data_IF_247646514119
#
_entry.id   IF_247646514119
#
_cell.length_a   1.000
_cell.length_b   1.000
_cell.length_c   1.000
_cell.angle_alpha   90.00
_cell.angle_beta   90.00
_cell.angle_gamma   90.00
#
_symmetry.space_group_name_H-M   'P 1'
#
loop_
_entity.id
_entity.type
_entity.pdbx_description
1 polymer ?
#
# COMPACT_ATOMS: atom_id res chain seq x y z
N UNK A 1 46.26 -14.80 81.28
CA UNK A 1 46.37 -13.15 80.87
C UNK A 1 46.22 -12.80 79.85
N UNK A 2 44.92 -12.35 79.55
CA UNK A 2 44.35 -11.61 78.28
C UNK A 2 44.28 -10.06 78.63
N UNK A 3 45.25 -9.22 77.92
CA UNK A 3 44.54 -7.95 78.12
C UNK A 3 43.53 -7.15 76.98
N UNK A 4 42.53 -6.63 77.63
CA UNK A 4 41.69 -6.26 76.04
C UNK A 4 42.53 -4.76 76.04
N UNK A 5 42.62 -4.38 74.89
CA UNK A 5 42.98 -3.83 74.16
C UNK A 5 41.55 -2.59 73.74
N UNK A 6 40.64 -1.60 74.48
CA UNK A 6 39.88 -1.29 73.78
C UNK A 6 39.95 -0.01 72.63
N UNK A 7 38.96 -0.08 71.16
CA UNK A 7 39.74 0.82 70.35
C UNK A 7 38.43 1.98 70.61
N UNK A 8 39.12 3.36 70.59
CA UNK A 8 38.60 4.58 70.89
C UNK A 8 37.65 5.08 69.77
N UNK A 9 37.11 5.16 69.22
CA UNK A 9 35.60 5.50 67.83
C UNK A 9 36.12 6.60 68.63
N UNK A 10 36.27 7.45 67.55
CA UNK A 10 36.51 9.40 67.12
C UNK A 10 35.27 9.30 66.64
N UNK A 11 33.95 10.01 66.94
CA UNK A 11 32.81 10.11 65.98
C UNK A 11 33.20 11.35 65.17
N UNK A 12 33.62 11.33 63.72
CA UNK A 12 33.50 12.51 63.27
C UNK A 12 31.96 12.82 63.10
N UNK A 13 31.76 13.78 63.89
CA UNK A 13 30.87 14.55 63.43
C UNK A 13 30.33 15.45 61.96
N UNK A 14 30.30 14.60 61.40
CA UNK A 14 29.85 15.31 59.87
C UNK A 14 28.78 16.99 60.07
N UNK A 15 29.72 17.44 60.22
CA UNK A 15 28.71 19.10 59.91
C UNK A 15 28.35 18.60 58.93
N UNK A 16 26.78 19.08 59.29
CA UNK A 16 25.30 18.88 59.10
C UNK A 16 25.34 20.62 58.11
N UNK A 17 26.72 20.69 57.02
CA UNK A 17 26.07 22.53 56.35
C UNK A 17 24.31 21.79 55.51
N UNK A 18 23.93 22.49 56.63
CA UNK A 18 22.14 22.31 56.51
C UNK A 18 21.96 23.41 55.37
N UNK A 19 21.69 23.16 54.60
CA UNK A 19 21.03 24.35 53.75
C UNK A 19 19.86 24.65 54.22
N UNK A 20 19.75 25.88 54.33
CA UNK A 20 18.48 26.64 55.62
C UNK A 20 17.64 26.68 53.91
N UNK A 21 16.78 25.48 53.24
CA UNK A 21 15.85 25.52 52.08
C UNK A 21 15.07 26.53 53.16
N UNK A 22 14.77 27.52 52.30
CA UNK A 22 13.68 28.72 52.44
C UNK A 22 12.58 28.42 51.97
N UNK A 23 11.69 27.96 52.38
CA UNK A 23 10.18 27.64 51.95
C UNK A 23 9.48 28.66 51.61
N UNK A 24 8.61 28.76 50.44
CA UNK A 24 7.85 30.28 50.38
C UNK A 24 6.06 29.17 49.75
N UNK A 25 5.18 29.84 49.87
CA UNK A 25 4.15 29.92 49.45
C UNK A 25 3.50 30.18 48.36
N UNK A 26 4.74 31.69 48.24
CA UNK A 26 4.68 33.05 46.86
C UNK A 26 5.41 31.72 45.62
N UNK A 27 4.38 31.66 44.86
CA UNK A 27 5.14 31.61 43.19
C UNK A 27 6.03 32.62 43.01
N UNK A 28 6.58 32.24 41.90
CA UNK A 28 7.19 33.65 40.71
C UNK A 28 6.35 34.75 40.51
N UNK A 29 6.27 35.97 40.15
CA UNK A 29 5.48 36.44 39.02
C UNK A 29 5.66 35.79 37.56
N UNK A 30 4.60 35.80 37.04
CA UNK A 30 5.03 34.71 35.12
C UNK A 30 3.92 36.08 35.07
N UNK A 31 4.24 36.52 33.65
CA UNK A 31 3.99 37.27 32.10
C UNK A 31 4.32 36.32 31.03
N UNK A 32 2.56 36.55 30.43
CA UNK A 32 2.33 36.00 29.27
C UNK A 32 2.89 36.64 28.29
N UNK A 33 4.15 37.08 27.74
CA UNK A 33 4.09 38.28 26.98
C UNK A 33 3.69 37.86 25.53
N UNK A 34 3.48 36.79 25.27
CA UNK A 34 3.30 36.17 23.85
C UNK A 34 3.02 34.39 23.68
N UNK A 35 1.92 34.41 23.23
CA UNK A 35 1.66 32.53 22.63
C UNK A 35 0.80 32.88 21.70
N UNK A 36 1.50 31.77 20.79
CA UNK A 36 0.77 31.48 19.60
C UNK A 36 -0.50 31.02 19.90
N UNK A 37 -2.06 31.56 18.95
CA UNK A 37 -3.34 30.97 19.45
C UNK A 37 -3.41 29.78 18.50
N UNK A 38 -3.01 29.94 17.35
CA UNK A 38 -2.58 28.94 16.69
C UNK A 38 -1.94 27.90 16.01
N UNK A 39 -2.22 26.58 15.97
CA UNK A 39 -1.14 25.63 15.58
C UNK A 39 -1.42 24.82 14.72
N UNK A 40 -0.57 24.07 13.80
CA UNK A 40 -0.65 22.37 13.09
C UNK A 40 -0.50 21.89 13.95
N UNK A 41 -1.01 20.60 13.76
CA UNK A 41 -0.67 18.96 14.29
C UNK A 41 0.89 19.21 13.36
N UNK A 42 2.36 18.65 14.00
CA UNK A 42 3.10 18.87 13.47
C UNK A 42 4.24 19.29 13.55
N UNK A 43 4.03 20.71 14.09
CA UNK A 43 4.59 22.18 14.37
C UNK A 43 4.61 22.23 15.90
N UNK A 44 5.17 23.95 16.18
CA UNK A 44 5.24 23.79 17.58
C UNK A 44 4.64 25.34 18.38
N UNK A 45 3.69 25.17 18.92
CA UNK A 45 3.43 26.29 19.47
C UNK A 45 4.72 27.17 19.97
N UNK A 46 4.50 28.40 19.55
CA UNK A 46 5.89 29.29 20.47
C UNK A 46 5.66 30.51 21.08
N UNK A 47 5.86 30.80 22.22
CA UNK A 47 5.34 31.34 23.58
C UNK A 47 7.03 32.08 24.35
N UNK A 48 6.84 33.03 24.78
CA UNK A 48 7.55 33.82 25.55
C UNK A 48 6.72 34.42 26.99
N UNK A 49 7.82 34.16 28.13
CA UNK A 49 6.98 34.37 29.25
C UNK A 49 7.86 34.96 29.93
N UNK A 50 7.62 35.89 30.41
CA UNK A 50 8.74 36.85 31.41
C UNK A 50 8.46 36.41 32.97
N UNK A 51 9.27 36.29 33.89
CA UNK A 51 9.72 35.79 35.29
C UNK A 51 10.18 36.47 36.11
N UNK A 52 9.86 37.13 37.00
CA UNK A 52 10.44 37.63 38.30
C UNK A 52 10.03 37.23 39.91
N UNK A 53 10.77 36.91 40.70
CA UNK A 53 10.64 36.69 42.12
C UNK A 53 11.95 37.30 42.85
N UNK A 54 11.64 36.99 44.52
CA UNK A 54 12.31 37.41 45.29
C UNK A 54 13.08 36.10 45.33
N UNK A 55 12.73 34.65 45.54
CA UNK A 55 13.41 33.77 45.16
C UNK A 55 13.86 33.50 44.60
N UNK A 56 15.46 32.59 44.15
CA UNK A 56 15.77 32.37 42.63
C UNK A 56 14.97 31.13 42.09
N UNK A 57 14.70 31.22 41.08
CA UNK A 57 14.06 30.58 39.88
C UNK A 57 14.42 28.85 39.57
N UNK A 58 13.38 27.92 39.83
CA UNK A 58 14.07 26.52 39.55
C UNK A 58 13.45 26.27 38.31
N UNK A 59 12.38 26.10 38.13
CA UNK A 59 12.22 25.28 36.58
C UNK A 59 10.93 26.58 35.86
N UNK A 60 10.55 26.55 34.62
CA UNK A 60 9.27 26.61 33.92
C UNK A 60 9.14 25.37 33.04
N UNK A 61 8.02 24.59 33.54
CA UNK A 61 6.91 23.55 32.67
C UNK A 61 6.38 24.54 31.80
N UNK A 62 6.12 23.86 30.63
CA UNK A 62 5.12 24.25 29.46
C UNK A 62 4.32 22.62 29.02
N UNK A 63 3.01 22.53 29.45
CA UNK A 63 2.59 21.20 29.54
C UNK A 63 1.10 21.19 28.05
N UNK A 64 1.52 20.74 27.01
CA UNK A 64 0.02 21.04 26.41
C UNK A 64 -0.55 19.58 26.73
N UNK A 65 -2.18 19.78 26.59
CA UNK A 65 -3.34 18.99 26.65
C UNK A 65 -4.44 18.82 25.99
N UNK A 66 -4.35 18.07 25.18
CA UNK A 66 -5.65 17.99 24.16
C UNK A 66 -6.77 17.00 24.91
N UNK A 67 -7.75 17.54 25.03
CA UNK A 67 -8.92 16.99 25.93
C UNK A 67 -8.81 16.46 27.26
N UNK A 68 -7.65 17.43 27.99
CA UNK A 68 -7.69 16.91 29.24
C UNK A 68 -6.14 15.92 29.26
N UNK A 69 -6.49 15.51 28.32
CA UNK A 69 -4.52 14.30 27.95
C UNK A 69 -3.35 15.15 27.79
N UNK A 70 -2.47 15.06 28.60
CA UNK A 70 -1.03 15.31 28.25
C UNK A 70 -0.58 14.89 27.12
N UNK A 71 -0.66 15.63 25.82
CA UNK A 71 0.02 15.26 25.05
C UNK A 71 1.28 15.44 24.53
N UNK A 72 1.77 16.34 25.15
CA UNK A 72 3.12 17.35 25.24
C UNK A 72 3.66 18.11 26.19
N UNK A 73 4.96 17.91 26.62
CA UNK A 73 5.93 18.64 27.99
C UNK A 73 7.19 19.00 27.41
N UNK A 74 7.40 20.29 28.09
CA UNK A 74 8.81 20.67 27.83
C UNK A 74 9.10 21.85 29.24
N UNK A 75 10.13 21.42 29.57
CA UNK A 75 10.70 21.55 31.28
C UNK A 75 12.21 22.67 30.94
N UNK A 76 12.28 23.89 30.89
CA UNK A 76 13.35 24.49 30.95
C UNK A 76 13.89 25.08 32.47
N UNK A 77 14.80 25.25 32.48
CA UNK A 77 16.07 25.09 33.85
C UNK A 77 15.95 26.91 33.77
N UNK A 78 15.38 27.94 34.76
CA UNK A 78 15.11 28.57 34.76
C UNK A 78 16.46 29.58 36.22
N UNK A 79 17.15 29.97 35.86
CA UNK A 79 18.60 30.50 36.79
C UNK A 79 18.34 32.06 37.44
N UNK A 80 17.97 32.82 36.20
CA UNK A 80 18.15 34.06 36.18
C UNK A 80 16.67 34.48 36.12
N UNK A 81 16.59 36.01 36.19
CA UNK A 81 14.96 36.65 35.93
C UNK A 81 15.21 36.80 34.91
N UNK A 82 13.91 37.36 33.89
CA UNK A 82 13.72 37.70 32.57
C UNK A 82 12.74 36.75 31.74
N UNK A 83 12.80 36.72 30.81
CA UNK A 83 12.22 36.40 29.55
C UNK A 83 12.69 34.99 29.14
N UNK A 84 11.53 34.39 29.17
CA UNK A 84 12.06 32.90 28.34
C UNK A 84 11.19 32.70 27.02
N UNK A 85 11.87 32.36 26.00
CA UNK A 85 11.91 32.16 24.95
C UNK A 85 11.42 30.71 24.29
N UNK A 86 10.50 30.09 24.08
CA UNK A 86 10.40 28.60 23.29
C UNK A 86 9.58 28.34 22.77
N UNK A 87 9.37 26.86 22.22
CA UNK A 87 7.83 26.53 21.57
C UNK A 87 8.15 24.93 22.17
N UNK A 88 6.85 24.25 22.32
CA UNK A 88 6.28 23.03 23.14
C UNK A 88 6.02 22.47 21.79
N UNK A 89 6.26 21.51 21.53
CA UNK A 89 5.67 20.42 20.38
C UNK A 89 4.37 19.90 20.33
N UNK A 90 3.38 20.26 18.94
CA UNK A 90 2.22 19.99 18.88
C UNK A 90 1.91 18.48 17.83
N UNK A 91 1.68 16.93 18.95
CA UNK A 91 2.19 16.17 17.81
C UNK A 91 1.33 15.71 17.10
N UNK A 92 1.39 15.08 16.32
CA UNK A 92 0.07 15.07 14.63
C UNK A 92 -0.53 13.47 15.20
N UNK A 93 -1.45 13.90 16.29
CA UNK A 93 -2.54 12.69 16.88
C UNK A 93 -3.35 12.04 16.09
N UNK A 94 -2.97 10.52 16.00
CA UNK A 94 -4.34 9.73 14.84
C UNK A 94 -5.18 9.63 15.91
N UNK A 95 -6.33 10.17 14.22
CA UNK A 95 -7.56 9.97 14.27
C UNK A 95 -8.57 10.81 15.28
N UNK A 96 -7.90 11.95 15.77
CA UNK A 96 -7.75 13.39 16.33
C UNK A 96 -8.22 14.58 14.74
N UNK A 97 -9.66 14.79 15.23
CA UNK A 97 -9.56 16.01 14.15
C UNK A 97 -8.85 17.24 14.68
N UNK A 98 -9.34 18.63 14.04
CA UNK A 98 -9.66 20.12 14.71
C UNK A 98 -9.76 19.89 16.19
N UNK A 99 -9.45 20.37 16.61
CA UNK A 99 -9.51 21.02 18.28
C UNK A 99 -9.19 22.23 18.88
N UNK A 100 -9.89 22.58 20.07
CA UNK A 100 -8.94 23.29 20.96
C UNK A 100 -7.59 22.68 22.35
N UNK A 101 -6.48 22.26 22.43
CA UNK A 101 -5.63 22.55 23.02
C UNK A 101 -5.62 23.33 24.08
N UNK A 102 -5.10 22.92 25.40
CA UNK A 102 -4.90 23.81 26.53
C UNK A 102 -3.30 23.82 26.80
N UNK A 103 -2.53 25.19 26.81
CA UNK A 103 -0.62 25.34 27.61
C UNK A 103 -1.02 25.45 28.95
N UNK A 104 -0.89 24.45 29.70
CA UNK A 104 -0.65 25.22 31.47
C UNK A 104 1.01 25.49 31.55
N UNK A 105 1.51 26.60 32.03
CA UNK A 105 2.70 27.10 31.91
C UNK A 105 2.73 27.07 33.83
N UNK A 106 3.56 26.43 33.89
CA UNK A 106 3.87 26.15 36.07
C UNK A 106 5.44 26.95 36.15
N UNK A 107 5.16 27.66 36.44
CA UNK A 107 6.80 28.13 37.29
C UNK A 107 7.32 28.17 38.58
N UNK A 108 8.44 27.88 38.89
CA UNK A 108 8.79 27.49 40.44
C UNK A 108 9.74 27.92 40.74
N UNK A 109 9.73 28.25 42.13
CA UNK A 109 11.51 29.00 42.60
C UNK A 109 11.25 27.89 43.26
N UNK A 110 13.48 28.20 44.07
CA UNK A 110 13.58 27.40 44.71
C UNK A 110 12.98 26.90 46.37
N UNK A 111 12.81 27.74 46.72
CA UNK A 111 11.39 27.81 47.71
C UNK A 111 9.97 26.72 47.94
N UNK A 112 9.80 26.25 46.51
CA UNK A 112 9.00 25.70 46.07
C UNK A 112 7.50 26.26 45.74
N UNK A 113 7.63 27.60 46.00
CA UNK A 113 6.16 28.42 45.54
C UNK A 113 6.35 28.16 43.93
N UNK A 114 5.08 27.96 43.64
CA UNK A 114 4.25 27.46 42.16
C UNK A 114 3.77 28.75 41.83
N UNK A 115 3.35 29.02 40.45
CA UNK A 115 2.41 30.18 40.01
C UNK A 115 1.93 29.19 38.47
N UNK A 116 1.00 29.19 38.23
CA UNK A 116 0.62 28.34 37.24
C UNK A 116 -0.51 29.36 35.89
N UNK A 117 -0.65 29.51 34.76
CA UNK A 117 -1.24 30.25 34.04
C UNK A 117 -1.31 29.15 32.91
N UNK A 118 -2.55 29.52 32.11
CA UNK A 118 -2.89 28.75 31.03
C UNK A 118 -3.76 29.23 30.10
N UNK A 119 -3.44 28.96 28.70
CA UNK A 119 -3.60 29.37 27.37
C UNK A 119 -4.36 28.30 26.56
N UNK A 120 -5.51 29.03 25.94
CA UNK A 120 -5.66 27.98 24.76
C UNK A 120 -5.34 28.40 23.67
N UNK A 121 -5.50 27.28 22.84
CA UNK A 121 -4.45 27.25 21.61
C UNK A 121 -5.50 26.65 20.67
N UNK A 122 -6.04 26.79 19.16
CA UNK A 122 -7.02 26.12 18.26
C UNK A 122 -5.69 25.53 17.67
N UNK A 123 -5.94 24.33 17.50
CA UNK A 123 -5.38 23.25 17.00
C UNK A 123 -5.78 22.58 15.54
N UNK A 124 -4.91 22.69 14.38
CA UNK A 124 -5.56 22.30 13.37
C UNK A 124 -4.75 20.94 12.42
N UNK A 125 -5.24 20.11 12.13
CA UNK A 125 -4.75 19.30 11.34
C UNK A 125 -3.93 19.67 9.53
N UNK A 126 -3.09 19.53 9.41
CA UNK A 126 -2.99 20.06 8.31
C UNK A 126 -3.58 19.17 7.02
N UNK A 127 -4.38 19.41 5.68
CA UNK A 127 -4.94 19.52 4.74
C UNK A 127 -4.91 19.86 3.60
N UNK A 128 -3.35 20.14 3.09
CA UNK A 128 -2.95 21.45 2.27
C UNK A 128 -3.93 20.51 0.85
N UNK A 129 -3.68 21.12 -0.09
CA UNK A 129 -3.86 20.74 -1.51
C UNK A 129 -3.08 19.34 -2.10
N UNK A 130 -2.04 20.10 -1.64
CA UNK A 130 -1.44 18.43 -2.23
C UNK A 130 0.26 18.15 -1.25
N UNK A 131 0.26 16.78 -1.35
CA UNK A 131 1.85 16.63 -0.24
C UNK A 131 2.95 16.18 -1.45
N UNK A 132 4.38 16.19 -1.21
CA UNK A 132 5.56 15.62 -2.23
C UNK A 132 5.57 14.71 -1.33
N UNK A 133 5.71 13.35 -2.43
CA UNK A 133 6.57 12.15 -1.43
C UNK A 133 7.87 12.28 -2.33
N UNK A 134 9.02 12.09 -1.52
CA UNK A 134 10.30 12.37 -1.71
C UNK A 134 10.99 10.70 -2.06
N UNK A 135 11.35 10.62 -2.89
CA UNK A 135 11.92 8.76 -2.70
C UNK A 135 12.98 8.14 -3.94
N UNK A 136 13.91 8.46 -3.50
CA UNK A 136 15.17 7.58 -4.73
C UNK A 136 15.71 9.84 -5.09
N UNK A 137 15.71 10.53 -4.71
CA UNK A 137 16.22 11.52 -4.99
C UNK A 137 15.25 12.49 -6.31
N UNK A 138 14.35 11.90 -6.34
CA UNK A 138 12.80 12.37 -6.84
C UNK A 138 11.94 12.93 -5.77
N UNK A 139 11.04 13.70 -6.08
CA UNK A 139 9.45 14.72 -5.82
C UNK A 139 8.80 14.10 -6.57
N UNK A 140 7.65 13.48 -6.02
CA UNK A 140 6.53 13.60 -6.82
C UNK A 140 5.33 14.11 -5.97
N UNK A 141 4.38 14.59 -6.61
CA UNK A 141 3.36 15.28 -6.45
C UNK A 141 2.38 14.20 -6.19
N UNK A 142 1.72 14.24 -4.63
CA UNK A 142 0.49 13.85 -4.52
C UNK A 142 -0.63 14.59 -4.20
N UNK A 143 -1.39 13.82 -4.82
CA UNK A 143 -2.66 14.95 -5.28
C UNK A 143 -4.19 14.41 -3.94
N UNK A 144 -4.54 15.32 -3.51
CA UNK A 144 -5.81 15.37 -2.57
C UNK A 144 -7.16 14.10 -2.98
N UNK A 145 -6.98 13.32 -2.60
CA UNK A 145 -8.14 12.41 -3.07
C UNK A 145 -9.35 12.02 -2.11
N UNK A 146 -9.19 12.82 -0.80
CA UNK A 146 -10.40 12.56 0.10
C UNK A 146 -9.86 13.94 1.09
N UNK A 147 -10.94 13.99 2.70
CA UNK A 147 -10.26 15.14 3.47
C UNK A 147 -9.03 15.50 4.21
N UNK A 148 -8.08 14.26 4.17
CA UNK A 148 -7.00 13.93 4.43
C UNK A 148 -6.23 13.29 4.03
N UNK A 149 -6.97 12.38 2.78
CA UNK A 149 -5.90 11.09 1.85
C UNK A 149 -5.45 12.04 1.02
N UNK A 150 -4.16 11.63 0.12
CA UNK A 150 -3.51 11.61 -0.83
C UNK A 150 -3.22 10.77 -1.66
N UNK A 151 -2.74 10.56 -2.79
CA UNK A 151 -2.62 9.99 -3.85
C UNK A 151 -1.50 10.34 -5.03
N UNK A 152 -0.31 9.46 -5.24
CA UNK A 152 0.06 9.18 -6.45
C UNK A 152 0.38 8.23 -7.36
N UNK A 153 0.15 7.90 -8.65
CA UNK A 153 0.50 6.97 -9.39
C UNK A 153 1.55 7.31 -10.07
N UNK A 154 2.71 6.55 -9.88
CA UNK A 154 4.01 7.15 -11.00
C UNK A 154 5.01 5.90 -11.22
N UNK A 155 5.94 5.76 -11.55
CA UNK A 155 6.73 4.92 -11.94
C UNK A 155 7.89 4.59 -10.67
N UNK A 156 7.80 3.31 -10.14
CA UNK A 156 8.71 3.29 -8.77
C UNK A 156 9.80 1.95 -8.97
N UNK A 157 10.75 1.94 -8.33
CA UNK A 157 11.60 0.75 -8.39
C UNK A 157 10.35 -0.69 -7.32
N UNK A 158 10.94 -1.67 -7.45
CA UNK A 158 10.57 -3.07 -6.59
C UNK A 158 10.72 -2.23 -5.25
N UNK A 159 11.57 -2.08 -4.42
CA UNK A 159 11.88 -1.68 -3.52
C UNK A 159 12.20 0.17 -3.49
N UNK A 160 11.43 0.82 -2.94
CA UNK A 160 11.78 2.39 -2.58
C UNK A 160 11.27 2.62 -0.86
N UNK A 161 12.47 3.47 -0.70
CA UNK A 161 11.98 4.40 0.47
C UNK A 161 11.49 5.93 0.42
N UNK A 162 10.66 6.28 1.39
CA UNK A 162 10.37 7.64 1.43
C UNK A 162 9.96 8.15 2.15
N UNK A 163 10.18 10.23 2.04
CA UNK A 163 9.57 10.74 3.00
C UNK A 163 8.48 11.73 2.61
N UNK A 164 7.24 12.26 3.69
CA UNK A 164 6.15 12.76 2.91
C UNK A 164 6.71 14.11 3.24
N UNK A 165 6.73 15.13 2.36
CA UNK A 165 7.21 16.59 2.84
C UNK A 165 5.73 17.10 2.82
N UNK A 166 4.81 17.89 3.62
CA UNK A 166 3.61 18.40 4.13
C UNK A 166 3.64 20.06 4.27
N UNK A 167 3.24 20.77 3.51
CA UNK A 167 3.28 22.50 4.21
C UNK A 167 1.60 22.65 4.53
N UNK A 168 2.00 23.26 5.54
CA UNK A 168 0.18 22.83 5.93
C UNK A 168 -0.44 24.07 5.16
N UNK A 169 -0.03 25.38 4.95
CA UNK A 169 -0.77 26.56 4.42
C UNK A 169 0.99 27.37 4.43
N UNK A 170 0.52 28.05 2.78
CA UNK A 170 1.36 29.05 2.34
C UNK A 170 2.18 29.84 3.51
N UNK A 171 3.53 29.62 3.18
CA UNK A 171 4.72 30.41 4.52
C UNK A 171 4.57 29.97 5.60
N UNK A 172 3.84 28.62 5.80
CA UNK A 172 4.26 27.90 6.60
C UNK A 172 5.35 27.18 6.33
N UNK A 173 6.14 26.19 7.27
CA UNK A 173 7.22 25.42 7.62
C UNK A 173 6.61 23.87 7.35
N UNK A 174 7.38 23.26 6.60
CA UNK A 174 7.05 22.03 6.33
C UNK A 174 7.29 21.01 7.46
N UNK A 175 6.06 20.22 7.34
CA UNK A 175 6.24 19.01 8.54
C UNK A 175 7.13 17.71 7.47
N UNK A 176 7.58 17.35 7.88
CA UNK A 176 8.00 16.04 7.32
C UNK A 176 8.08 15.14 8.25
N UNK A 177 7.21 14.08 7.42
CA UNK A 177 6.24 12.78 8.05
C UNK A 177 8.13 11.47 7.48
N UNK A 178 8.19 10.74 8.32
CA UNK A 178 8.76 9.60 8.18
C UNK A 178 7.60 8.45 8.47
N UNK A 179 8.40 7.09 8.99
CA UNK A 179 7.81 5.77 9.57
C UNK A 179 8.58 5.40 11.01
N UNK A 180 7.06 5.34 11.86
CA UNK A 180 7.91 4.55 12.88
C UNK A 180 7.91 3.05 12.96
N UNK A 181 7.61 2.64 11.88
CA UNK A 181 7.59 0.47 12.15
C UNK A 181 5.98 0.55 11.48
N UNK A 182 4.66 1.49 12.24
CA UNK A 182 3.67 1.01 11.94
C UNK A 182 2.27 2.34 11.28
N UNK A 183 3.21 3.55 11.71
CA UNK A 183 2.29 4.68 10.96
C UNK A 183 3.65 6.15 10.60
N UNK A 184 2.85 6.84 9.92
CA UNK A 184 3.31 8.06 9.72
C UNK A 184 3.42 8.99 11.02
N UNK A 185 4.80 9.40 11.27
CA UNK A 185 5.24 9.96 11.90
C UNK A 185 5.86 11.22 11.70
N UNK A 186 6.19 12.86 12.63
CA UNK A 186 6.83 13.68 12.29
C UNK A 186 8.10 13.31 12.86
N UNK A 187 9.43 14.06 11.57
CA UNK A 187 10.30 13.37 11.24
C UNK A 187 11.30 14.85 10.87
N UNK A 188 12.67 14.71 11.03
CA UNK A 188 13.38 16.17 10.43
C UNK A 188 13.58 15.53 9.13
N UNK A 189 13.96 16.72 8.23
CA UNK A 189 14.18 16.69 7.10
C UNK A 189 14.68 15.49 6.20
N UNK A 190 16.03 15.14 6.36
CA UNK A 190 16.77 14.65 6.47
C UNK A 190 17.06 12.91 7.20
N UNK A 191 15.78 12.25 7.66
CA UNK A 191 15.82 11.00 8.64
C UNK A 191 15.55 9.56 7.96
N UNK A 192 16.37 9.19 8.52
CA UNK A 192 16.55 7.80 8.07
C UNK A 192 15.51 6.92 8.21
N UNK A 193 14.04 7.65 9.03
CA UNK A 193 12.86 6.65 9.76
C UNK A 193 11.54 6.74 7.90
N UNK A 194 12.31 6.38 6.80
CA UNK A 194 11.63 6.58 5.82
C UNK A 194 10.63 5.22 5.68
N UNK A 195 9.33 5.39 5.25
CA UNK A 195 8.50 4.93 4.65
C UNK A 195 9.04 3.98 3.79
N UNK A 196 9.11 2.87 4.05
CA UNK A 196 9.06 1.30 2.97
C UNK A 196 8.09 1.06 1.93
N UNK A 197 8.61 0.66 1.00
CA UNK A 197 7.57 0.64 0.08
C UNK A 197 8.15 -0.41 -0.62
N UNK A 198 7.41 -2.03 -0.83
CA UNK A 198 8.26 -3.27 -1.66
C UNK A 198 7.04 -3.53 -2.59
N UNK A 199 7.45 -3.66 -3.49
CA UNK A 199 6.80 -4.66 -4.59
C UNK A 199 7.59 -5.93 -5.36
N UNK A 200 6.75 -6.71 -6.20
CA UNK A 200 7.78 -7.87 -6.93
C UNK A 200 8.48 -7.59 -7.78
N UNK A 201 8.54 -6.08 -8.38
CA UNK A 201 9.78 -5.55 -9.21
C UNK A 201 8.67 -4.61 -9.50
N UNK A 202 9.90 -3.96 -9.99
CA UNK A 202 9.49 -1.94 -10.28
C UNK A 202 8.67 -1.72 -11.95
N UNK A 203 7.81 -1.09 -11.41
CA UNK A 203 7.04 -0.93 -12.31
C UNK A 203 6.01 0.98 -11.90
N UNK A 204 4.24 0.83 -12.60
CA UNK A 204 4.22 1.71 -12.07
C UNK A 204 2.67 1.33 -11.09
N UNK A 205 3.31 2.15 -10.04
CA UNK A 205 2.31 1.68 -9.04
C UNK A 205 1.75 2.97 -7.84
N UNK A 206 0.78 3.14 -7.20
CA UNK A 206 -0.05 3.53 -6.80
C UNK A 206 -0.10 3.88 -5.36
N UNK A 207 0.78 4.67 -4.39
CA UNK A 207 1.56 5.20 -3.16
C UNK A 207 -0.36 6.52 -2.83
N UNK A 208 -0.70 5.79 -1.54
CA UNK A 208 -1.21 6.95 -0.94
C UNK A 208 -0.90 6.62 0.57
N UNK A 209 -1.24 8.03 1.08
CA UNK A 209 -0.85 8.52 2.13
C UNK A 209 -2.66 9.13 3.38
N UNK A 210 -2.95 9.09 4.53
CA UNK A 210 -3.67 9.16 4.94
C UNK A 210 -3.57 10.06 6.27
N UNK A 211 -3.58 11.52 6.10
CA UNK A 211 -2.95 12.43 7.79
C UNK A 211 -4.11 12.54 8.93
N UNK A 212 -5.01 11.76 8.52
CA UNK A 212 -5.87 11.13 9.93
C UNK A 212 -5.71 9.97 10.39
N UNK A 213 -5.21 8.55 9.83
CA UNK A 213 -5.29 7.62 10.19
C UNK A 213 -3.87 7.21 10.16
N UNK A 214 -3.00 8.77 9.82
CA UNK A 214 -1.49 8.32 9.73
C UNK A 214 -1.24 6.79 9.10
N UNK A 215 -1.77 6.55 8.04
CA UNK A 215 -1.11 5.40 7.14
C UNK A 215 -0.42 5.70 5.69
N UNK A 216 0.07 4.91 5.53
CA UNK A 216 0.69 4.93 4.13
C UNK A 216 0.23 3.56 3.38
N UNK A 217 -0.03 3.62 1.94
CA UNK A 217 -0.29 2.15 1.98
C UNK A 217 0.70 2.36 0.33
N UNK A 218 1.55 1.17 0.40
CA UNK A 218 3.10 1.14 0.04
C UNK A 218 2.65 1.28 -1.41
N UNK A 219 1.53 0.40 -2.04
CA UNK A 219 1.40 -0.26 -3.31
C UNK A 219 -0.10 -0.29 -3.37
N UNK A 220 -0.66 0.89 -3.42
CA UNK A 220 -2.52 0.56 -3.01
C UNK A 220 -2.93 -0.53 -3.55
N UNK A 221 -4.12 -1.78 -2.95
CA UNK A 221 -4.98 -2.08 -3.28
C UNK A 221 -5.53 -1.60 -4.45
N UNK A 222 -5.94 -2.33 -5.76
CA UNK A 222 -7.02 -1.23 -6.26
C UNK A 222 -8.32 -2.09 -5.53
N UNK A 223 -8.83 -1.39 -5.55
CA UNK A 223 -10.74 -1.81 -5.18
C UNK A 223 -11.79 -1.82 -6.69
N UNK A 224 -12.06 -2.72 -7.12
CA UNK A 224 -12.94 -3.28 -7.94
C UNK A 224 -14.14 -3.09 -7.50
N UNK A 225 -15.57 -2.40 -7.86
CA UNK A 225 -16.48 -2.02 -8.00
C UNK A 225 -17.68 -3.04 -7.96
N UNK A 226 -16.63 -4.13 -8.50
CA UNK A 226 -17.52 -5.20 -9.27
C UNK A 226 -18.72 -6.18 -8.30
N UNK A 227 -19.78 -6.02 -8.64
CA UNK A 227 -21.28 -6.64 -7.82
C UNK A 227 -22.35 -7.47 -8.73
N UNK A 228 -23.24 -7.86 -8.17
CA UNK A 228 -24.03 -8.64 -8.76
C UNK A 228 -24.87 -7.78 -9.81
N UNK A 229 -25.12 -6.18 -9.17
CA UNK A 229 -25.84 -4.94 -10.05
C UNK A 229 -25.03 -4.19 -10.69
N UNK A 230 -23.84 -4.62 -10.93
CA UNK A 230 -22.77 -3.87 -11.39
C UNK A 230 -21.31 -5.00 -12.28
N UNK A 231 -21.53 -5.85 -12.91
CA UNK A 231 -20.85 -7.15 -13.04
C UNK A 231 -19.99 -7.11 -14.07
N UNK A 232 -19.76 -5.43 -14.61
CA UNK A 232 -18.85 -5.31 -15.49
C UNK A 232 -18.07 -4.07 -15.29
N UNK A 233 -16.69 -4.22 -15.08
CA UNK A 233 -16.12 -2.78 -14.77
C UNK A 233 -14.77 -3.02 -15.98
N UNK A 234 -14.07 -1.72 -16.08
CA UNK A 234 -12.93 -1.55 -16.74
C UNK A 234 -11.88 -0.88 -15.91
N UNK A 235 -10.66 -1.46 -15.68
CA UNK A 235 -10.11 -1.05 -14.46
C UNK A 235 -8.47 -1.03 -15.10
N UNK A 236 -7.30 -0.08 -14.84
CA UNK A 236 -5.99 -0.15 -15.23
C UNK A 236 -5.45 -1.03 -14.04
N UNK A 237 -4.85 -2.17 -14.31
CA UNK A 237 -4.65 -3.08 -13.66
C UNK A 237 -3.10 -2.97 -13.64
N UNK A 238 -2.18 -3.17 -12.56
CA UNK A 238 -1.00 -2.72 -12.17
C UNK A 238 -0.06 -4.47 -11.82
N UNK A 239 0.53 -4.93 -12.28
CA UNK A 239 1.42 -6.05 -12.65
C UNK A 239 1.97 -6.22 -11.32
N UNK A 240 1.49 -7.05 -9.90
CA UNK A 240 2.03 -7.64 -8.82
C UNK A 240 0.93 -6.49 -7.81
N UNK A 241 0.51 -5.96 -7.95
CA UNK A 241 -0.57 -4.62 -7.19
C UNK A 241 -1.90 -5.92 -6.45
N UNK A 242 -2.01 -5.84 -5.15
CA UNK A 242 -3.37 -6.14 -4.79
C UNK A 242 -5.02 -6.08 -5.52
N UNK A 243 -5.65 -6.91 -5.44
CA UNK A 243 -7.10 -6.44 -5.68
C UNK A 243 -8.21 -6.42 -4.85
N UNK A 244 -8.91 -5.65 -4.17
CA UNK A 244 -10.28 -5.70 -3.44
C UNK A 244 -11.18 -5.68 -4.72
N UNK A 245 -12.15 -6.75 -3.88
CA UNK A 245 -13.31 -6.86 -4.56
C UNK A 245 -14.49 -6.46 -3.90
N UNK A 246 -15.11 -5.36 -4.14
CA UNK A 246 -15.93 -4.94 -3.56
C UNK A 246 -17.53 -5.81 -3.00
N UNK A 247 -17.73 -6.72 -4.23
CA UNK A 247 -19.02 -7.73 -4.04
C UNK A 247 -18.45 -9.03 -3.52
N UNK A 248 -17.00 -9.11 -3.63
CA UNK A 248 -16.49 -10.39 -3.42
C UNK A 248 -15.68 -10.80 -1.92
N UNK A 249 -17.05 -10.91 -1.49
CA UNK A 249 -16.17 -11.45 0.16
C UNK A 249 -15.59 -12.23 0.89
N UNK A 250 -15.22 -13.84 -0.48
CA UNK A 250 -14.42 -14.70 -0.48
C UNK A 250 -14.36 -14.99 -1.71
N UNK A 251 -13.11 -14.79 -2.16
CA UNK A 251 -12.29 -14.57 -3.17
C UNK A 251 -11.91 -16.19 -3.36
N UNK A 252 -11.28 -17.07 -2.57
CA UNK A 252 -11.02 -18.49 -2.24
C UNK A 252 -12.46 -19.26 -2.69
N UNK A 253 -13.53 -18.77 -2.43
CA UNK A 253 -14.83 -19.63 -3.52
C UNK A 253 -14.89 -18.97 -5.07
N UNK A 254 -14.71 -18.51 -5.71
CA UNK A 254 -14.20 -17.95 -6.79
C UNK A 254 -13.19 -18.83 -7.82
N UNK A 255 -13.60 -18.90 -9.03
CA UNK A 255 -13.04 -19.78 -10.01
C UNK A 255 -12.25 -18.43 -10.43
N UNK A 256 -10.88 -18.38 -9.81
CA UNK A 256 -9.83 -17.02 -10.09
C UNK A 256 -9.18 -17.53 -11.23
N UNK A 257 -9.18 -17.28 -12.71
CA UNK A 257 -8.36 -17.31 -13.68
C UNK A 257 -6.60 -17.51 -13.17
N UNK A 258 -5.86 -18.75 -13.36
CA UNK A 258 -5.03 -19.29 -13.09
C UNK A 258 -3.27 -17.92 -13.62
N UNK A 259 -3.82 -17.52 -14.76
CA UNK A 259 -2.82 -16.77 -15.45
C UNK A 259 -2.86 -15.31 -15.34
N UNK A 260 -4.00 -14.47 -15.04
CA UNK A 260 -4.06 -13.43 -13.84
C UNK A 260 -4.29 -13.20 -13.08
N UNK A 261 -4.46 -13.90 -12.39
CA UNK A 261 -4.62 -14.01 -10.77
C UNK A 261 -3.98 -15.01 -9.94
N UNK A 262 -3.50 -14.88 -8.75
CA UNK A 262 -2.66 -15.42 -7.63
C UNK A 262 -3.70 -15.22 -6.18
N UNK A 263 -4.22 -16.17 -5.61
CA UNK A 263 -4.97 -15.90 -4.45
C UNK A 263 -3.65 -16.31 -3.42
N UNK A 264 -3.90 -15.33 -2.49
CA UNK A 264 -2.87 -15.09 -1.33
C UNK A 264 -3.53 -15.98 0.03
N UNK A 265 -2.52 -16.41 0.60
CA UNK A 265 -2.71 -16.56 2.08
C UNK A 265 -3.51 -16.07 3.03
N UNK A 266 -3.81 -14.84 2.95
CA UNK A 266 -4.83 -13.90 3.49
C UNK A 266 -6.16 -14.27 2.98
N UNK A 267 -6.64 -14.25 1.79
CA UNK A 267 -7.22 -14.24 1.38
C UNK A 267 -7.48 -13.01 0.13
N UNK A 268 -6.34 -12.11 0.02
CA UNK A 268 -6.49 -11.33 -1.06
C UNK A 268 -6.24 -11.53 -2.46
N UNK A 269 -5.98 -10.87 -3.08
CA UNK A 269 -5.78 -11.27 -4.88
C UNK A 269 -4.87 -10.51 -5.32
N UNK A 270 -3.81 -11.12 -6.17
CA UNK A 270 -2.92 -10.32 -6.84
C UNK A 270 -3.17 -10.90 -8.33
N UNK A 271 -2.90 -9.20 -9.12
CA UNK A 271 -2.67 -9.05 -10.49
C UNK A 271 -1.61 -9.86 -11.35
N UNK A 272 -1.52 -10.85 -12.16
CA UNK A 272 -0.21 -11.23 -12.46
C UNK A 272 -0.15 -11.05 -14.03
N UNK A 273 -0.99 -10.37 -14.80
CA UNK A 273 -0.07 -9.64 -15.94
C UNK A 273 -0.13 -8.55 -15.80
N UNK A 274 0.18 -8.07 -16.97
CA UNK A 274 1.19 -6.47 -17.56
C UNK A 274 0.15 -5.83 -17.13
N UNK A 275 0.93 -4.25 -16.20
CA UNK A 275 0.70 -3.01 -16.64
C UNK A 275 -0.84 -2.96 -17.78
N UNK A 276 -1.82 -2.49 -17.75
CA UNK A 276 -2.93 -2.47 -18.84
C UNK A 276 -4.24 -1.89 -18.44
N UNK A 277 -5.41 -1.49 -19.46
CA UNK A 277 -6.74 -1.29 -18.99
C UNK A 277 -7.26 -2.62 -19.21
N UNK A 278 -8.61 -3.51 -18.35
CA UNK A 278 -8.74 -4.70 -18.20
C UNK A 278 -10.00 -4.44 -18.22
N UNK A 279 -11.18 -5.33 -18.71
CA UNK A 279 -12.20 -4.96 -18.68
C UNK A 279 -12.98 -6.53 -17.84
N UNK A 280 -12.96 -6.41 -16.76
CA UNK A 280 -13.52 -7.24 -16.06
C UNK A 280 -14.70 -7.62 -16.13
N UNK A 281 -15.22 -9.12 -16.34
CA UNK A 281 -16.77 -9.36 -16.20
C UNK A 281 -16.97 -10.36 -15.20
N UNK A 282 -17.59 -10.20 -14.12
CA UNK A 282 -17.93 -11.54 -12.57
C UNK A 282 -19.24 -12.00 -13.78
N UNK A 283 -19.10 -13.45 -13.55
CA UNK A 283 -20.64 -14.27 -13.35
C UNK A 283 -20.57 -14.55 -11.86
N UNK A 284 -21.32 -14.11 -11.33
CA UNK A 284 -21.59 -14.22 -9.72
C UNK A 284 -22.22 -15.42 -9.30
N UNK A 285 -22.91 -16.20 -10.42
CA UNK A 285 -23.64 -17.86 -10.38
C UNK A 285 -22.66 -18.61 -10.76
N UNK A 286 -21.73 -18.52 -12.00
CA UNK A 286 -20.52 -19.47 -11.96
C UNK A 286 -19.70 -19.19 -10.96
N UNK A 287 -19.63 -17.98 -10.18
CA UNK A 287 -18.44 -17.91 -9.89
C UNK A 287 -17.00 -17.52 -10.24
N UNK A 288 -17.16 -16.79 -11.39
CA UNK A 288 -15.77 -16.57 -12.33
C UNK A 288 -15.79 -15.20 -12.96
N UNK A 289 -14.43 -14.92 -13.43
CA UNK A 289 -13.71 -13.00 -13.27
C UNK A 289 -13.38 -13.75 -14.80
N UNK A 290 -14.26 -12.88 -15.66
CA UNK A 290 -13.36 -13.49 -17.30
C UNK A 290 -12.48 -12.33 -17.10
N UNK A 291 -11.33 -11.83 -17.67
CA UNK A 291 -10.61 -10.46 -18.14
C UNK A 291 -10.39 -10.32 -19.42
N UNK A 292 -10.70 -9.42 -20.30
CA UNK A 292 -10.35 -9.18 -21.33
C UNK A 292 -9.32 -7.69 -21.31
N UNK A 293 -8.00 -7.63 -22.54
CA UNK A 293 -7.39 -6.81 -22.88
C UNK A 293 -8.04 -5.60 -23.31
N UNK A 294 -7.82 -4.58 -23.21
CA UNK A 294 -8.88 -2.99 -24.27
C UNK A 294 -7.35 -2.19 -24.25
N UNK A 295 -8.21 -1.61 -25.59
CA UNK A 295 -6.89 -0.40 -26.34
C UNK A 295 -7.15 0.58 -25.35
N UNK A 296 -8.57 0.84 -25.40
CA UNK A 296 -9.26 1.92 -24.79
C UNK A 296 -10.41 1.60 -24.22
N UNK A 297 -11.53 2.58 -23.88
CA UNK A 297 -12.89 2.00 -22.85
C UNK A 297 -13.65 1.65 -23.80
N UNK A 298 -13.39 1.40 -25.03
CA UNK A 298 -14.48 0.85 -26.45
C UNK A 298 -13.94 -0.31 -27.26
N UNK A 299 -12.76 -0.25 -27.31
CA UNK A 299 -12.11 -1.20 -28.10
C UNK A 299 -11.11 -2.08 -27.59
N UNK A 300 -11.40 -3.43 -27.53
CA UNK A 300 -10.08 -4.12 -27.17
C UNK A 300 -8.81 -4.87 -27.63
N UNK A 301 -7.90 -4.89 -26.94
CA UNK A 301 -6.86 -4.51 -27.48
C UNK A 301 -6.76 -5.92 -28.42
N UNK A 302 -5.86 -5.49 -29.31
CA UNK A 302 -5.01 -6.18 -30.34
C UNK A 302 -3.22 -6.66 -30.04
N UNK A 303 -3.21 -7.47 -30.86
CA UNK A 303 -1.33 -7.47 -30.61
C UNK A 303 -0.63 -6.31 -31.19
N UNK A 304 -0.90 -5.76 -31.93
CA UNK A 304 -0.29 -4.46 -32.76
C UNK A 304 -0.44 -3.45 -31.82
N UNK A 305 -1.91 -2.90 -30.97
CA UNK A 305 -2.02 -2.19 -30.08
C UNK A 305 -1.29 -2.01 -28.93
N UNK A 306 -2.13 -2.68 -28.35
CA UNK A 306 -1.40 -3.02 -26.63
C UNK A 306 -0.91 -4.48 -26.17
N UNK A 307 -0.93 -5.27 -27.43
CA UNK A 307 0.02 -6.60 -26.80
C UNK A 307 -1.78 -7.29 -26.26
N UNK A 308 -2.34 -7.63 -27.16
CA UNK A 308 -3.34 -8.43 -26.75
C UNK A 308 -3.51 -9.78 -28.08
N UNK A 309 -3.63 -11.32 -26.94
CA UNK A 309 -3.95 -12.88 -28.04
C UNK A 309 -4.88 -13.26 -27.71
N UNK A 310 -5.65 -14.25 -28.71
CA UNK A 310 -7.25 -14.40 -28.04
C UNK A 310 -7.02 -15.89 -28.72
N UNK A 311 -7.52 -17.02 -27.98
CA UNK A 311 -7.88 -17.98 -28.33
C UNK A 311 -9.22 -18.36 -28.73
N UNK A 312 -9.53 -18.90 -29.39
CA UNK A 312 -11.16 -19.63 -30.64
C UNK A 312 -11.17 -20.62 -30.82
N UNK A 313 -12.20 -21.68 -30.41
CA UNK A 313 -12.11 -23.03 -30.96
C UNK A 313 -13.22 -23.67 -30.33
N UNK A 314 -12.60 -24.87 -31.56
CA UNK A 314 -13.86 -26.06 -30.13
C UNK A 314 -13.24 -26.62 -28.88
N UNK A 315 -13.74 -27.02 -28.14
CA UNK A 315 -13.41 -27.92 -26.77
C UNK A 315 -12.69 -27.22 -25.95
N UNK A 316 -12.45 -25.83 -25.71
CA UNK A 316 -12.08 -24.97 -24.78
C UNK A 316 -12.86 -24.35 -24.01
N UNK A 317 -12.38 -23.54 -22.93
CA UNK A 317 -13.35 -22.27 -22.41
C UNK A 317 -12.83 -22.04 -21.04
N UNK A 318 -13.39 -21.02 -20.09
CA UNK A 318 -13.41 -20.91 -19.13
C UNK A 318 -14.94 -20.15 -18.24
N UNK A 319 -15.31 -20.59 -17.08
CA UNK A 319 -14.56 -21.45 -16.40
C UNK A 319 -14.98 -23.12 -16.80
N UNK A 320 -15.39 -23.17 -17.49
CA UNK A 320 -16.52 -24.35 -18.56
C UNK A 320 -15.66 -24.40 -19.86
N UNK A 321 -16.05 -26.11 -20.70
CA UNK A 321 -15.73 -25.81 -22.00
C UNK A 321 -16.91 -24.89 -22.49
N UNK A 322 -16.61 -23.79 -23.30
CA UNK A 322 -17.75 -23.09 -23.78
C UNK A 322 -18.09 -23.13 -25.66
N UNK A 323 -18.97 -22.18 -25.87
CA UNK A 323 -19.33 -22.52 -27.33
C UNK A 323 -18.58 -22.71 -28.31
N UNK A 324 -18.65 -23.96 -29.27
CA UNK A 324 -17.28 -24.01 -30.20
C UNK A 324 -17.38 -23.13 -31.34
N UNK A 325 -15.95 -22.42 -31.81
CA UNK A 325 -15.71 -21.38 -32.98
C UNK A 325 -17.17 -20.12 -32.67
N UNK A 326 -17.21 -19.74 -31.86
CA UNK A 326 -17.82 -18.76 -31.13
C UNK A 326 -17.18 -17.12 -30.98
N UNK A 327 -17.37 -16.16 -31.80
CA UNK A 327 -16.67 -14.79 -31.30
C UNK A 327 -17.48 -14.04 -30.47
N UNK A 328 -18.91 -14.31 -29.65
CA UNK A 328 -19.03 -13.54 -28.76
C UNK A 328 -18.88 -14.15 -27.45
N UNK A 329 -19.05 -15.41 -27.23
CA UNK A 329 -19.09 -16.02 -25.99
C UNK A 329 -17.52 -16.57 -25.67
N UNK A 330 -17.14 -17.15 -27.11
CA UNK A 330 -16.09 -18.01 -27.07
C UNK A 330 -14.93 -18.23 -27.05
N UNK A 331 -14.76 -16.20 -26.65
CA UNK A 331 -13.35 -16.23 -27.09
C UNK A 331 -12.62 -15.68 -25.67
N UNK A 332 -11.08 -15.72 -25.86
CA UNK A 332 -10.64 -16.28 -24.35
C UNK A 332 -9.40 -15.27 -24.43
N UNK A 333 -9.10 -14.18 -23.63
CA UNK A 333 -7.75 -13.45 -23.46
C UNK A 333 -6.79 -14.37 -23.15
N UNK A 334 -5.58 -13.99 -23.41
CA UNK A 334 -4.20 -14.44 -23.01
C UNK A 334 -3.50 -13.27 -22.05
N UNK A 335 -3.24 -13.88 -21.13
CA UNK A 335 -2.34 -12.90 -20.15
C UNK A 335 -1.19 -13.00 -20.59
N UNK A 336 -1.31 -11.49 -21.33
CA UNK A 336 0.19 -11.01 -20.83
C UNK A 336 1.68 -10.27 -19.44
N UNK A 337 2.41 -11.64 -19.61
CA UNK A 337 2.95 -11.97 -18.54
C UNK A 337 4.08 -11.16 -18.46
N UNK A 338 4.99 -10.95 -19.40
CA UNK A 338 5.82 -10.13 -19.82
C UNK A 338 6.01 -9.87 -21.36
N UNK A 339 6.81 -8.59 -21.76
CA UNK A 339 6.56 -8.05 -23.07
C UNK A 339 6.59 -8.55 -24.14
N UNK A 340 5.77 -9.18 -24.73
CA UNK A 340 5.80 -9.79 -25.90
C UNK A 340 5.32 -11.55 -25.54
N UNK A 341 5.28 -11.85 -24.52
CA UNK A 341 5.02 -13.28 -23.77
C UNK A 341 3.39 -13.55 -23.06
N UNK A 342 2.89 -14.34 -23.79
CA UNK A 342 1.47 -14.41 -23.76
C UNK A 342 1.20 -15.68 -22.97
N UNK A 343 0.41 -16.18 -21.73
CA UNK A 343 -0.21 -17.46 -21.62
C UNK A 343 -1.97 -17.36 -21.07
N UNK A 344 -1.93 -18.63 -21.55
CA UNK A 344 -3.21 -19.39 -21.13
C UNK A 344 -3.26 -20.61 -20.52
N UNK A 345 -3.91 -21.25 -19.58
CA UNK A 345 -3.84 -22.44 -19.16
C UNK A 345 -5.27 -22.98 -19.15
N UNK A 346 -5.23 -24.33 -19.71
CA UNK A 346 -6.73 -24.71 -19.68
C UNK A 346 -6.31 -26.21 -18.72
N UNK A 347 -7.55 -26.46 -18.28
CA UNK A 347 -7.20 -27.91 -17.04
C UNK A 347 -8.37 -28.94 -18.01
N UNK A 348 -7.68 -30.46 -18.21
CA UNK A 348 -8.47 -31.30 -18.55
C UNK A 348 -9.38 -31.91 -18.42
N UNK A 349 -10.66 -31.97 -19.05
CA UNK A 349 -12.00 -32.42 -18.67
C UNK A 349 -12.88 -31.13 -17.82
N UNK A 350 -12.03 -30.21 -17.61
CA UNK A 350 -12.92 -28.49 -17.25
C UNK A 350 -12.86 -27.59 -17.93
N UNK A 351 -12.10 -27.23 -18.73
CA UNK A 351 -11.67 -25.93 -19.50
C UNK A 351 -11.10 -26.41 -21.04
N UNK A 352 -10.71 -27.47 -21.18
CA UNK A 352 -10.51 -28.08 -22.13
C UNK A 352 -10.84 -29.81 -22.38
N UNK A 353 -11.76 -29.72 -23.30
CA UNK A 353 -11.90 -31.37 -23.73
C UNK A 353 -10.78 -32.11 -23.45
N UNK A 354 -10.77 -33.62 -23.00
CA UNK A 354 -9.54 -34.29 -23.26
C UNK A 354 -9.05 -34.50 -24.30
N UNK A 355 -9.83 -34.83 -25.64
CA UNK A 355 -10.07 -35.11 -26.54
C UNK A 355 -10.90 -34.59 -27.50
N UNK A 356 -10.37 -34.57 -29.11
CA UNK A 356 -11.43 -34.02 -29.95
C UNK A 356 -11.48 -32.71 -29.51
N UNK A 357 -10.52 -31.66 -29.19
CA UNK A 357 -10.42 -29.87 -29.40
C UNK A 357 -9.79 -29.80 -30.57
N UNK A 358 -9.89 -28.31 -31.06
CA UNK A 358 -9.42 -28.02 -32.04
C UNK A 358 -9.09 -26.27 -31.92
N UNK A 359 -8.48 -25.56 -31.52
CA UNK A 359 -8.41 -24.38 -31.58
C UNK A 359 -7.37 -23.42 -31.89
N UNK A 360 -7.52 -22.15 -32.28
CA UNK A 360 -6.50 -21.16 -33.02
C UNK A 360 -6.41 -20.12 -32.03
N UNK A 361 -4.90 -19.28 -32.13
CA UNK A 361 -4.52 -17.76 -31.68
C UNK A 361 -4.82 -16.59 -32.83
N UNK A 362 -5.24 -15.63 -32.30
CA UNK A 362 -5.40 -14.77 -33.07
C UNK A 362 -5.18 -13.15 -32.68
N UNK A 363 -4.58 -12.54 -33.45
CA UNK A 363 -4.15 -11.09 -33.29
C UNK A 363 -5.08 -9.72 -32.15
N UNK A 364 -6.52 -10.78 -32.69
CA UNK A 364 -7.48 -9.19 -32.37
C UNK A 364 -8.84 -10.24 -31.82
N UNK A 365 -9.35 -9.84 -31.19
CA UNK A 365 -10.59 -10.33 -30.89
C UNK A 365 -11.94 -10.63 -31.70
N UNK A 366 -11.93 -12.24 -31.90
CA UNK A 366 -12.58 -12.89 -32.99
C UNK A 366 -11.79 -12.72 -34.43
N UNK A 367 -12.75 -12.68 -35.45
CA UNK A 367 -11.63 -13.14 -36.98
C UNK A 367 -10.94 -12.55 -37.13
N UNK A 368 -9.96 -12.85 -38.01
CA UNK A 368 -8.84 -11.89 -38.93
C UNK A 368 -7.44 -12.41 -39.22
N UNK A 369 -6.48 -11.32 -38.50
CA UNK A 369 -5.10 -11.99 -37.91
C UNK A 369 -5.05 -12.85 -37.33
N UNK A 370 -4.51 -14.10 -37.55
CA UNK A 370 -4.25 -15.37 -37.12
C UNK A 370 -2.79 -15.87 -37.01
N UNK A 371 -2.44 -16.75 -35.69
CA UNK A 371 -1.31 -17.54 -35.92
C UNK A 371 -1.48 -18.44 -36.51
N UNK A 372 -1.27 -18.73 -37.98
CA UNK A 372 -1.30 -19.62 -38.94
C UNK A 372 0.18 -20.63 -38.81
N UNK A 373 1.20 -20.38 -38.60
CA UNK A 373 2.24 -20.84 -38.13
C UNK A 373 3.16 -20.35 -36.98
N UNK A 374 4.02 -21.33 -36.47
CA UNK A 374 4.94 -20.51 -35.46
C UNK A 374 6.27 -20.91 -36.13
N UNK A 375 7.28 -19.96 -36.14
CA UNK A 375 8.75 -20.25 -36.07
C UNK A 375 9.08 -21.60 -35.46
N UNK A 376 8.23 -21.48 -34.08
CA UNK A 376 9.04 -22.78 -33.19
C UNK A 376 7.88 -23.32 -32.62
N UNK A 377 7.71 -24.78 -32.11
CA UNK A 377 6.80 -25.48 -31.82
C UNK A 377 7.46 -26.20 -30.87
N UNK A 378 7.10 -26.41 -29.34
CA UNK A 378 7.82 -27.08 -28.30
C UNK A 378 6.59 -27.69 -27.65
N UNK A 379 6.34 -28.84 -27.74
CA UNK A 379 5.42 -29.41 -26.70
C UNK A 379 5.80 -30.08 -25.82
N UNK A 380 6.26 -29.98 -24.54
CA UNK A 380 6.79 -30.76 -23.38
C UNK A 380 6.10 -32.09 -23.86
N UNK A 381 4.58 -32.01 -23.75
CA UNK A 381 3.78 -33.13 -22.95
C UNK A 381 3.55 -34.39 -24.08
N UNK A 382 4.04 -33.70 -25.48
CA UNK A 382 3.64 -35.06 -26.57
C UNK A 382 2.28 -35.23 -26.68
N UNK A 383 1.16 -34.39 -26.79
CA UNK A 383 0.01 -34.36 -26.29
C UNK A 383 -0.79 -33.96 -27.48
N UNK A 384 0.03 -32.52 -28.76
CA UNK A 384 -0.95 -31.49 -29.30
C UNK A 384 0.38 -31.77 -30.30
N UNK A 385 -0.36 -31.22 -30.95
CA UNK A 385 0.35 -30.58 -32.49
C UNK A 385 -0.50 -29.46 -32.90
N UNK A 386 0.23 -28.89 -34.05
CA UNK A 386 -0.38 -27.51 -34.91
C UNK A 386 0.01 -28.06 -36.39
N UNK A 387 -1.53 -27.78 -36.45
CA UNK A 387 -1.93 -28.02 -37.82
C UNK A 387 -1.16 -27.27 -39.10
N UNK A 388 -1.31 -27.56 -40.28
CA UNK A 388 -1.06 -26.53 -41.53
C UNK A 388 -1.65 -25.09 -41.59
N UNK A 389 -2.80 -25.30 -41.19
CA UNK A 389 -3.70 -23.93 -40.71
C UNK A 389 -3.42 -23.24 -39.64
N UNK A 390 -2.16 -23.64 -38.36
CA UNK A 390 -1.90 -23.16 -37.11
C UNK A 390 -3.15 -23.19 -36.01
N UNK A 391 -4.25 -24.48 -36.18
CA UNK A 391 -4.68 -24.98 -34.90
C UNK A 391 -4.27 -26.21 -33.99
N UNK A 392 -4.31 -25.77 -32.69
CA UNK A 392 -3.97 -26.81 -32.29
C UNK A 392 -4.93 -27.81 -31.80
N UNK A 393 -4.73 -29.31 -32.24
CA UNK A 393 -5.26 -30.44 -31.57
C UNK A 393 -4.58 -31.24 -31.25
N UNK A 394 -5.09 -32.31 -30.86
CA UNK A 394 -4.66 -33.50 -30.20
C UNK A 394 -3.84 -34.39 -31.30
N UNK A 395 -2.29 -34.72 -30.42
CA UNK A 395 -1.14 -34.98 -31.40
C UNK A 395 -1.34 -35.94 -32.65
N UNK A 396 -2.55 -36.89 -31.94
CA UNK A 396 -2.99 -38.24 -32.66
C UNK A 396 -4.72 -38.50 -32.50
N UNK A 397 -5.44 -39.47 -33.13
CA UNK A 397 -6.70 -39.29 -33.15
C UNK A 397 -6.75 -40.54 -31.59
N UNK A 398 -6.06 -40.89 -31.02
CA UNK A 398 -5.74 -41.93 -30.02
C UNK A 398 -5.13 -40.75 -28.38
N UNK A 399 -4.43 -39.67 -28.74
CA UNK A 399 -3.98 -38.46 -27.94
C UNK A 399 -5.52 -38.51 -27.09
N UNK A 400 -5.44 -38.37 -25.64
CA UNK A 400 -6.39 -37.78 -24.59
C UNK A 400 -5.65 -37.45 -23.54
N UNK A 401 -5.85 -36.25 -23.33
CA UNK A 401 -5.15 -35.39 -22.01
C UNK A 401 -5.94 -36.21 -21.11
N UNK A 402 -4.99 -35.95 -19.87
CA UNK A 402 -5.31 -36.73 -18.40
C UNK A 402 -6.33 -35.50 -17.47
N UNK A 403 -7.32 -36.19 -17.28
CA UNK A 403 -8.38 -35.26 -16.59
C UNK A 403 -7.76 -34.74 -15.46
N UNK A 404 -8.23 -33.73 -15.04
CA UNK A 404 -7.68 -32.80 -13.73
C UNK A 404 -6.01 -32.10 -14.34
N UNK A 405 -5.46 -32.48 -15.09
CA UNK A 405 -3.67 -31.97 -15.46
C UNK A 405 -4.14 -30.69 -15.93
N UNK A 406 -3.66 -29.77 -16.08
CA UNK A 406 -3.70 -28.18 -16.61
C UNK A 406 -2.54 -28.27 -17.58
N UNK A 407 -2.63 -27.44 -18.58
CA UNK A 407 -1.62 -27.42 -19.62
C UNK A 407 -1.38 -26.12 -20.25
N UNK A 408 -0.36 -25.46 -19.93
CA UNK A 408 -0.22 -23.77 -19.83
C UNK A 408 0.27 -23.52 -21.60
N UNK A 409 -0.31 -22.94 -22.51
CA UNK A 409 -0.06 -22.83 -23.91
C UNK A 409 0.82 -21.15 -23.69
N UNK A 410 2.14 -20.67 -24.29
CA UNK A 410 3.08 -19.91 -23.86
C UNK A 410 3.34 -19.39 -25.51
N UNK A 411 2.77 -18.18 -25.72
CA UNK A 411 3.26 -17.88 -27.10
C UNK A 411 4.14 -16.52 -27.06
N UNK A 412 5.37 -16.67 -27.35
CA UNK A 412 6.32 -15.92 -27.87
C UNK A 412 5.98 -14.67 -28.95
N UNK A 413 5.61 -13.81 -28.97
CA UNK A 413 5.12 -12.90 -29.80
C UNK A 413 6.55 -11.75 -30.32
N UNK A 414 7.30 -11.96 -29.88
CA UNK A 414 8.23 -10.59 -29.53
C UNK A 414 8.82 -10.01 -31.24
N UNK A 415 8.76 -11.28 -32.02
CA UNK A 415 9.33 -11.17 -33.43
C UNK A 415 8.20 -10.62 -34.45
N UNK A 416 6.80 -10.68 -33.74
CA UNK A 416 5.55 -10.39 -34.44
C UNK A 416 4.63 -12.02 -34.79
N UNK A 417 3.32 -11.74 -35.03
CA UNK A 417 2.77 -13.19 -35.34
C UNK A 417 3.14 -13.97 -36.13
N UNK A 418 4.33 -13.78 -37.48
CA UNK A 418 4.44 -14.65 -38.49
C UNK A 418 5.81 -15.24 -38.12
N UNK A 419 6.66 -15.11 -36.66
CA UNK A 419 7.54 -15.53 -36.28
C UNK A 419 7.60 -15.50 -34.91
N UNK A 420 6.46 -15.97 -34.18
CA UNK A 420 6.00 -16.29 -33.13
C UNK A 420 6.75 -17.62 -32.50
N UNK A 421 6.94 -18.01 -31.32
CA UNK A 421 6.66 -19.49 -31.33
C UNK A 421 5.93 -19.55 -29.62
N UNK A 422 5.71 -20.60 -29.94
CA UNK A 422 4.65 -21.41 -28.85
C UNK A 422 5.32 -22.94 -28.44
N UNK A 423 4.89 -22.61 -26.81
CA UNK A 423 5.43 -23.73 -25.92
C UNK A 423 5.03 -24.16 -25.21
N UNK A 424 4.03 -25.70 -25.05
CA UNK A 424 2.93 -26.22 -24.09
C UNK A 424 3.54 -27.46 -22.95
N UNK A 425 3.51 -26.64 -22.05
CA UNK A 425 3.71 -27.33 -20.58
C UNK A 425 2.83 -27.96 -20.07
N UNK A 426 3.17 -28.92 -19.30
CA UNK A 426 2.38 -29.15 -17.80
C UNK A 426 2.15 -28.11 -16.44
N UNK A 427 1.48 -27.41 -15.91
CA UNK A 427 1.79 -27.11 -14.59
C UNK A 427 0.95 -26.93 -13.64
N UNK A 428 1.13 -26.89 -12.51
CA UNK A 428 0.18 -27.33 -11.33
C UNK A 428 -0.02 -26.16 -10.73
N UNK A 429 -1.75 -26.06 -10.88
CA UNK A 429 -2.50 -24.97 -10.27
C UNK A 429 -2.94 -25.05 -8.94
N UNK A 430 -2.43 -23.91 -8.07
CA UNK A 430 -3.35 -23.97 -6.57
C UNK A 430 -4.70 -24.28 -6.75
N UNK A 431 -5.15 -25.10 -5.52
CA UNK A 431 -6.96 -25.79 -5.10
C UNK A 431 -7.26 -24.90 -5.38
N UNK A 432 -6.91 -23.70 -5.58
CA UNK A 432 -8.62 -22.50 -5.21
C UNK A 432 -8.05 -21.95 -6.67
N UNK A 433 -7.80 -22.26 -7.73
CA UNK A 433 -7.63 -21.93 -8.81
C UNK A 433 -8.56 -22.31 -10.43
N UNK A 434 -9.52 -21.68 -10.72
CA UNK A 434 -10.72 -22.29 -11.48
C UNK A 434 -10.37 -23.49 -11.90
N UNK A 435 -9.35 -23.84 -12.16
CA UNK A 435 -9.27 -25.29 -13.26
C UNK A 435 -9.47 -26.47 -12.32
N UNK A 436 -9.48 -26.48 -11.31
CA UNK A 436 -9.35 -27.62 -10.41
C UNK A 436 -11.00 -28.23 -9.89
N UNK A 437 -12.06 -27.29 -10.19
CA UNK A 437 -13.25 -27.52 -9.40
C UNK A 437 -13.82 -28.58 -11.04
N UNK A 438 -13.14 -29.92 -11.09
CA UNK A 438 -14.47 -30.76 -11.80
C UNK A 438 -15.37 -31.33 -11.07
N UNK A 439 -16.60 -30.34 -11.69
CA UNK A 439 -17.85 -31.34 -10.72
C UNK A 439 -17.78 -32.84 -11.17
N UNK A 440 -17.84 -33.14 -10.23
CA UNK A 440 -18.26 -34.28 -10.02
C UNK A 440 -17.43 -35.43 -10.28
N UNK A 441 -16.03 -35.89 -9.96
CA UNK A 441 -16.03 -37.46 -9.70
C UNK A 441 -15.95 -38.16 -8.67
N UNK A 442 -16.73 -38.30 -8.02
CA UNK A 442 -17.22 -39.62 -7.52
C UNK A 442 -16.21 -40.90 -8.11
#
# INVERSE_FOLDING_TARGET
>A
MALLAVPATVAVSCKDDGMDVKFTDKGPEMTIESCATEAFMGDSVRFSIKLNDEFPLSTLKAKLLFDGTSVSDLTIRTKTYGTYDAAIFVPLLKDIPDGTAEITFTAQNTGLGITEETVEVNVSRPAPSTLTLLSGGNEYTMTKSGDYSYEVTDAFPAEASALIKCVPAAGQPAIWLGWDGSALKPVAAESSSTIPFTAVKSGTYKITADLMSLSASPFGSITSALSESANVELLNLLQGSEIKFAGIDKPDQWNLDYDYFALNADNSVTFKAMDGLYKLTADFNGKFIKVEAMADKDNYATLDSKGAIWAIGAGIGKPGIGPSWNTDDGVWCMAKTEEGVYRITFTAGASISKTGFSFKFFCQRGWGVEFSSYASFNDETGLFKVTDSGNIEPATESSSLEVGKSYQFIVDANAGNSAASLTIKNVEIPVNSLDIKVNGIQ
#
